data_IF_190112289494
#
_entry.id   IF_190112289494
#
_cell.length_a   1.000
_cell.length_b   1.000
_cell.length_c   1.000
_cell.angle_alpha   90.00
_cell.angle_beta   90.00
_cell.angle_gamma   90.00
#
_symmetry.space_group_name_H-M   'P 1'
#
loop_
_entity.id
_entity.type
_entity.pdbx_description
1 polymer ?
#
# COMPACT_ATOMS: atom_id res chain seq x y z
N UNK A 1 31.33 -1.01 -1.11
CA UNK A 1 30.21 -0.48 -1.44
C UNK A 1 29.06 -0.99 -0.38
N UNK A 2 28.52 0.01 0.53
CA UNK A 2 27.43 -0.79 1.46
C UNK A 2 26.34 -0.26 1.00
N UNK A 3 25.23 -1.03 1.72
CA UNK A 3 23.86 -1.02 1.10
C UNK A 3 22.92 -0.22 2.32
N UNK A 4 22.23 0.48 1.68
CA UNK A 4 21.58 1.72 2.87
C UNK A 4 19.77 1.17 2.31
N UNK A 5 19.06 1.08 3.69
CA UNK A 5 17.79 1.09 3.73
C UNK A 5 17.10 2.41 3.79
N UNK A 6 16.18 2.76 3.21
CA UNK A 6 15.23 4.03 3.28
C UNK A 6 13.57 3.62 3.52
N UNK A 7 13.11 4.26 4.37
CA UNK A 7 11.72 4.12 5.00
C UNK A 7 11.32 5.58 4.14
N UNK A 8 10.55 5.35 3.14
CA UNK A 8 9.64 6.36 2.39
C UNK A 8 8.06 6.45 2.37
N UNK A 9 7.87 7.73 3.19
CA UNK A 9 7.01 8.12 3.44
C UNK A 9 6.37 9.47 1.90
N UNK A 10 5.06 9.00 1.16
CA UNK A 10 4.69 9.84 -0.25
C UNK A 10 2.54 10.26 0.07
N UNK A 11 2.55 11.24 -0.30
CA UNK A 11 1.21 11.26 -0.83
C UNK A 11 1.40 11.31 -2.61
N UNK A 12 0.72 10.09 -2.46
CA UNK A 12 0.78 9.92 -4.21
C UNK A 12 -0.44 10.50 -4.82
N UNK A 13 -1.04 11.08 -4.32
CA UNK A 13 -1.70 12.36 -5.16
C UNK A 13 -1.00 12.89 -6.81
N UNK A 14 0.13 13.32 -6.39
CA UNK A 14 0.84 13.78 -7.79
C UNK A 14 1.48 12.73 -8.72
N UNK A 15 1.63 11.53 -8.35
CA UNK A 15 2.39 10.31 -8.85
C UNK A 15 2.18 9.52 -9.55
N UNK A 16 2.46 8.80 -10.60
CA UNK A 16 1.96 7.96 -11.56
C UNK A 16 2.59 6.44 -10.57
N UNK A 17 2.30 6.53 -9.46
CA UNK A 17 2.80 5.52 -8.71
C UNK A 17 3.83 5.43 -8.54
N UNK A 18 4.30 4.29 -7.36
CA UNK A 18 5.80 3.89 -7.44
C UNK A 18 6.67 3.85 -7.94
N UNK A 19 6.64 3.09 -9.01
CA UNK A 19 7.73 2.52 -9.90
C UNK A 19 7.91 3.02 -10.86
N UNK A 20 9.77 3.33 -11.07
CA UNK A 20 9.71 4.37 -12.35
C UNK A 20 9.68 3.97 -13.94
N UNK A 21 9.02 5.01 -14.51
CA UNK A 21 8.82 4.60 -15.70
C UNK A 21 8.86 6.03 -16.67
N UNK A 22 9.56 5.76 -17.88
CA UNK A 22 10.00 6.94 -18.11
C UNK A 22 9.28 7.96 -18.56
N UNK A 23 9.74 9.47 -18.58
CA UNK A 23 8.67 10.71 -18.76
C UNK A 23 8.01 11.00 -17.97
N UNK A 24 7.30 9.82 -16.77
CA UNK A 24 6.18 10.04 -15.66
C UNK A 24 6.47 10.46 -14.54
N UNK A 25 5.98 11.42 -13.30
CA UNK A 25 6.31 11.48 -12.69
C UNK A 25 6.29 10.46 -11.39
N UNK A 26 7.09 9.52 -10.88
CA UNK A 26 6.84 8.44 -10.45
C UNK A 26 7.97 8.48 -8.59
N UNK A 27 7.32 7.98 -7.59
CA UNK A 27 8.18 8.15 -6.70
C UNK A 27 9.67 7.75 -6.43
N UNK A 28 9.96 6.25 -7.18
CA UNK A 28 11.07 5.85 -7.51
C UNK A 28 12.10 6.81 -8.36
N UNK A 29 11.38 7.32 -9.11
CA UNK A 29 12.05 8.63 -10.16
C UNK A 29 12.52 9.68 -9.29
N UNK A 30 11.90 10.13 -8.59
CA UNK A 30 12.01 11.63 -7.72
C UNK A 30 13.20 11.37 -6.77
N UNK A 31 12.86 9.86 -6.08
CA UNK A 31 13.94 9.35 -5.35
C UNK A 31 15.55 8.61 -5.70
N UNK A 32 15.56 8.48 -7.01
CA UNK A 32 16.53 8.11 -7.74
C UNK A 32 17.37 9.33 -7.85
N UNK A 33 16.65 10.54 -8.62
CA UNK A 33 17.11 11.67 -8.86
C UNK A 33 17.83 12.77 -7.74
N UNK A 34 17.22 12.41 -6.89
CA UNK A 34 17.81 12.86 -5.04
C UNK A 34 18.85 12.55 -4.79
N UNK A 35 18.85 10.97 -4.69
CA UNK A 35 20.59 10.62 -4.18
C UNK A 35 21.07 10.23 -5.55
N UNK A 36 20.93 10.61 -6.66
CA UNK A 36 21.89 10.42 -7.51
C UNK A 36 22.64 11.68 -7.71
N UNK A 37 21.81 12.80 -6.98
CA UNK A 37 22.01 14.69 -7.15
C UNK A 37 22.63 14.70 -5.74
N UNK A 38 22.76 14.13 -4.77
CA UNK A 38 23.30 13.82 -3.80
C UNK A 38 24.74 13.35 -3.15
N UNK A 39 24.26 12.67 -4.07
CA UNK A 39 25.74 11.36 -4.22
C UNK A 39 27.13 11.68 -5.21
N UNK A 40 26.32 12.32 -6.47
CA UNK A 40 27.21 12.75 -7.57
C UNK A 40 27.19 11.56 -8.51
N UNK A 41 26.57 10.21 -8.32
CA UNK A 41 27.16 9.18 -8.45
C UNK A 41 24.90 8.76 -9.13
N UNK A 42 25.21 7.80 -10.53
CA UNK A 42 23.97 7.24 -10.76
C UNK A 42 23.24 6.28 -10.02
N UNK A 43 22.54 6.51 -9.06
CA UNK A 43 21.86 5.33 -8.19
C UNK A 43 20.27 5.50 -8.41
N UNK A 44 20.48 4.21 -8.88
CA UNK A 44 19.00 3.14 -8.72
C UNK A 44 18.62 1.88 -7.58
N UNK A 45 16.97 2.68 -6.90
CA UNK A 45 16.84 2.24 -6.33
C UNK A 45 16.06 0.74 -6.30
N UNK A 46 15.56 -0.13 -5.08
CA UNK A 46 14.92 -1.14 -5.60
C UNK A 46 13.43 -1.29 -4.26
N UNK A 47 12.39 -0.57 -4.82
CA UNK A 47 11.66 -0.83 -3.70
C UNK A 47 10.86 -1.94 -3.47
N UNK A 48 10.28 -1.86 -2.41
CA UNK A 48 9.94 -3.73 -2.02
C UNK A 48 8.17 -3.05 -2.44
N UNK A 49 7.33 -2.23 -2.24
CA UNK A 49 6.17 -1.95 -2.86
C UNK A 49 5.81 -1.41 -3.88
N UNK A 50 5.25 -1.61 -5.18
CA UNK A 50 4.94 -1.29 -6.11
C UNK A 50 3.58 -0.82 -6.08
N UNK A 51 3.23 0.53 -5.30
CA UNK A 51 2.13 1.11 -5.23
C UNK A 51 1.42 1.91 -6.76
N UNK A 52 -0.15 1.88 -6.79
CA UNK A 52 -0.73 2.58 -7.68
C UNK A 52 -0.62 3.71 -7.84
N UNK A 53 -0.39 4.23 -9.13
CA UNK A 53 -1.07 6.04 -8.93
C UNK A 53 -2.07 6.32 -8.16
N UNK A 54 -1.89 7.40 -7.45
CA UNK A 54 -2.44 7.97 -6.60
C UNK A 54 -2.66 7.39 -5.18
N UNK A 55 -1.53 5.89 -5.17
CA UNK A 55 -1.54 5.36 -3.67
C UNK A 55 -0.82 6.13 -2.59
N UNK A 56 -0.95 6.23 -1.44
CA UNK A 56 0.03 6.95 -0.43
C UNK A 56 0.68 6.19 0.25
N UNK A 57 1.65 6.20 1.06
CA UNK A 57 2.42 5.53 1.61
C UNK A 57 2.85 6.03 2.89
N UNK A 58 3.46 5.64 4.42
CA UNK A 58 3.88 6.30 5.51
C UNK A 58 4.95 5.21 5.54
N UNK A 59 5.23 4.61 5.00
CA UNK A 59 6.32 3.49 5.04
C UNK A 59 6.54 2.28 4.14
N UNK A 60 6.78 2.70 3.09
CA UNK A 60 7.80 2.13 1.76
C UNK A 60 9.06 1.73 2.05
N UNK A 61 9.67 0.96 1.26
CA UNK A 61 10.94 0.27 1.82
C UNK A 61 11.88 0.26 0.17
N UNK A 62 12.74 1.45 0.46
CA UNK A 62 13.92 0.94 -1.44
C UNK A 62 15.67 1.02 -0.37
N UNK A 63 15.81 0.21 -1.14
CA UNK A 63 17.55 0.21 -0.93
C UNK A 63 18.18 0.39 -1.78
N UNK A 64 19.29 1.18 -1.82
CA UNK A 64 20.49 1.32 -2.81
C UNK A 64 21.80 0.75 -2.42
N UNK A 65 22.70 0.38 -2.83
CA UNK A 65 24.24 0.30 -2.64
C UNK A 65 25.09 1.92 -3.08
N UNK A 66 26.16 2.11 -2.60
CA UNK A 66 26.95 3.12 -2.52
C UNK A 66 28.16 2.92 -1.61
N UNK A 67 29.40 3.81 -2.29
CA UNK A 67 30.53 4.39 -1.21
C UNK A 67 30.52 5.35 0.03
N UNK A 68 29.65 6.09 -0.40
CA UNK A 68 29.30 7.41 0.16
C UNK A 68 29.46 7.68 2.09
N UNK A 69 30.64 8.34 2.04
CA UNK A 69 31.16 9.18 3.42
C UNK A 69 29.70 9.32 4.34
N UNK A 70 28.45 9.62 3.54
CA UNK A 70 27.43 10.23 4.66
C UNK A 70 27.20 9.67 5.76
N UNK A 71 26.80 9.80 6.93
CA UNK A 71 26.26 8.19 8.13
C UNK A 71 25.14 8.15 7.30
N UNK A 72 24.30 6.81 7.57
CA UNK A 72 23.91 6.48 7.47
C UNK A 72 22.14 7.11 8.06
N UNK A 73 22.36 7.70 8.92
CA UNK A 73 21.48 8.19 9.84
C UNK A 73 21.03 9.76 9.46
N UNK A 74 22.72 9.99 8.58
CA UNK A 74 21.89 11.72 8.17
C UNK A 74 21.53 11.81 6.71
N UNK A 75 21.48 10.44 5.69
CA UNK A 75 20.95 10.49 4.42
C UNK A 75 19.67 11.02 4.68
N UNK A 76 18.66 10.33 5.58
CA UNK A 76 17.31 10.76 5.25
C UNK A 76 17.04 12.17 5.67
N UNK A 77 18.29 13.33 6.47
CA UNK A 77 17.78 14.51 6.18
C UNK A 77 18.52 15.36 5.07
N UNK A 78 19.69 14.69 4.62
CA UNK A 78 20.29 15.30 3.53
C UNK A 78 18.99 14.77 2.03
N UNK A 79 18.69 13.74 2.10
CA UNK A 79 17.87 13.22 1.10
C UNK A 79 16.90 14.13 0.77
N UNK A 80 16.11 15.09 2.15
CA UNK A 80 14.76 16.06 2.75
C UNK A 80 15.07 17.31 1.93
N UNK A 81 16.42 17.72 1.78
CA UNK A 81 16.79 19.19 0.99
C UNK A 81 16.39 19.04 -0.38
N UNK A 82 15.91 17.76 -0.89
CA UNK A 82 16.55 17.88 -2.50
C UNK A 82 15.60 17.33 -3.07
N UNK A 83 14.37 16.68 -1.99
CA UNK A 83 12.94 15.71 -2.73
C UNK A 83 11.70 17.36 -2.62
N UNK A 84 10.37 16.82 -3.12
CA UNK A 84 9.58 17.33 -3.41
C UNK A 84 8.87 17.22 -2.08
N UNK A 85 7.81 18.19 -1.50
CA UNK A 85 6.96 18.10 -0.26
C UNK A 85 6.40 16.88 -0.13
N UNK A 86 5.71 16.54 -1.09
CA UNK A 86 4.82 15.01 -1.50
C UNK A 86 5.74 13.72 -0.91
N UNK A 87 7.07 14.07 -1.04
CA UNK A 87 8.11 12.91 -1.23
C UNK A 87 8.95 12.93 0.80
N UNK A 88 8.84 12.30 1.55
CA UNK A 88 9.96 12.29 2.15
C UNK A 88 10.53 11.28 3.14
N UNK A 89 12.14 10.78 3.08
CA UNK A 89 12.48 9.99 3.79
C UNK A 89 12.56 10.02 5.40
N UNK A 90 11.70 9.22 6.11
CA UNK A 90 11.90 9.14 7.32
C UNK A 90 12.73 8.92 7.94
N UNK A 91 13.01 7.29 6.86
CA UNK A 91 14.46 7.23 7.88
C UNK A 91 15.44 6.25 7.15
N UNK A 92 16.37 6.57 7.22
CA UNK A 92 17.73 5.80 6.62
C UNK A 92 18.96 5.20 7.36
N UNK A 93 18.65 3.84 7.04
CA UNK A 93 19.87 2.75 7.79
C UNK A 93 21.02 2.09 7.15
N UNK A 94 22.14 1.94 7.39
CA UNK A 94 22.97 0.91 6.61
C UNK A 94 22.33 -0.51 6.93
N UNK A 95 22.47 -1.71 5.90
CA UNK A 95 22.12 -2.64 6.40
C UNK A 95 23.21 -4.09 5.77
N UNK A 96 22.74 -5.12 6.04
CA UNK A 96 23.39 -6.37 5.21
C UNK A 96 23.64 -5.62 3.88
N UNK A 97 24.99 -6.40 3.20
CA UNK A 97 24.84 -5.83 2.15
C UNK A 97 23.67 -6.86 0.79
N UNK A 98 23.31 -8.33 1.84
CA UNK A 98 22.62 -9.47 0.99
C UNK A 98 20.76 -8.51 1.63
N UNK A 99 21.06 -8.06 2.30
CA UNK A 99 18.91 -7.59 2.41
C UNK A 99 18.78 -7.23 1.09
N UNK A 100 17.19 -7.83 0.58
CA UNK A 100 16.72 -7.37 -0.07
C UNK A 100 15.45 -6.68 0.14
N UNK A 101 14.68 -6.20 -0.10
CA UNK A 101 13.49 -5.22 0.16
C UNK A 101 12.14 -6.37 0.02
N UNK A 102 12.47 -7.11 -0.83
CA UNK A 102 11.39 -8.18 -1.20
C UNK A 102 11.38 -9.46 -0.57
N UNK A 103 12.76 -9.93 0.00
CA UNK A 103 12.44 -10.79 0.74
C UNK A 103 12.63 -10.61 2.06
N UNK A 104 12.42 -11.66 3.19
CA UNK A 104 12.46 -11.56 4.32
C UNK A 104 11.42 -10.97 4.78
N UNK A 105 10.63 -10.63 4.13
CA UNK A 105 8.89 -9.69 4.19
C UNK A 105 8.51 -10.78 5.37
N UNK A 106 7.93 -9.64 6.71
CA UNK A 106 6.98 -10.83 7.25
C UNK A 106 5.34 -10.45 7.32
N UNK A 107 5.21 -9.36 7.19
CA UNK A 107 3.55 -8.71 6.58
C UNK A 107 4.17 -7.26 6.29
N UNK A 108 3.45 -7.01 5.28
CA UNK A 108 2.62 -5.59 4.97
C UNK A 108 1.23 -4.99 5.24
N UNK A 109 1.44 -3.98 5.72
CA UNK A 109 0.04 -3.35 7.02
C UNK A 109 -0.38 -2.18 5.88
N UNK A 110 -1.88 -2.08 4.51
CA UNK A 110 -2.32 -1.21 4.36
C UNK A 110 -3.79 -0.95 5.34
N UNK A 111 -4.30 0.40 5.00
CA UNK A 111 -5.28 1.54 5.60
C UNK A 111 -6.19 1.53 4.59
N UNK A 112 -7.47 1.24 3.92
CA UNK A 112 -8.16 1.93 3.21
C UNK A 112 -9.34 3.07 3.87
N UNK A 113 -9.25 4.11 4.06
CA UNK A 113 -9.89 4.86 4.88
C UNK A 113 -11.14 5.45 3.62
N UNK A 114 -11.87 5.37 4.23
CA UNK A 114 -13.59 5.76 4.10
C UNK A 114 -14.04 6.79 4.65
N UNK A 115 -14.86 7.39 4.28
CA UNK A 115 -15.78 8.94 4.82
C UNK A 115 -17.11 8.13 4.55
N UNK A 116 -18.02 8.31 5.75
CA UNK A 116 -19.35 8.19 5.87
C UNK A 116 -19.99 9.47 5.86
N UNK A 117 -19.68 10.06 5.97
CA UNK A 117 -20.23 11.32 6.23
C UNK A 117 -21.23 12.10 5.52
N UNK A 118 -22.47 12.39 5.00
CA UNK A 118 -23.50 12.95 4.32
C UNK A 118 -22.87 14.33 3.72
N UNK A 119 -21.83 15.08 4.34
CA UNK A 119 -21.55 15.92 3.45
C UNK A 119 -20.14 15.95 4.28
N UNK A 120 -18.88 15.29 2.98
CA UNK A 120 -17.22 15.21 3.46
C UNK A 120 -16.59 16.45 3.87
N UNK A 121 -15.88 16.95 4.18
CA UNK A 121 -14.56 17.58 4.55
C UNK A 121 -13.86 17.72 3.14
N UNK A 122 -14.32 19.56 2.80
CA UNK A 122 -13.21 19.57 1.86
C UNK A 122 -11.76 18.83 1.42
N UNK A 123 -10.55 19.22 2.49
CA UNK A 123 -9.83 18.50 2.91
C UNK A 123 -9.44 16.90 2.76
N UNK A 124 -10.72 16.13 3.46
CA UNK A 124 -10.69 14.27 2.86
C UNK A 124 -10.74 13.88 1.52
N UNK A 125 -11.01 15.05 0.24
CA UNK A 125 -10.85 14.86 -1.26
C UNK A 125 -9.99 14.14 -1.59
N UNK A 126 -9.26 14.07 -1.33
CA UNK A 126 -7.79 13.35 -1.74
C UNK A 126 -6.93 12.26 -0.59
N UNK A 127 -7.72 11.81 0.70
CA UNK A 127 -7.04 10.96 1.30
C UNK A 127 -8.18 9.78 2.09
N UNK A 128 -10.03 9.85 1.44
CA UNK A 128 -10.26 9.10 1.43
C UNK A 128 -11.35 8.84 -0.05
N UNK A 129 -12.54 7.48 0.50
CA UNK A 129 -13.14 7.17 -0.33
C UNK A 129 -14.60 7.66 0.50
N UNK A 130 -15.49 8.76 -0.39
CA UNK A 130 -16.80 8.74 0.48
C UNK A 130 -18.09 7.54 -0.29
N UNK A 131 -18.48 6.94 0.99
CA UNK A 131 -19.35 6.57 0.44
C UNK A 131 -21.06 7.33 1.17
N UNK A 132 -22.06 7.19 0.43
CA UNK A 132 -23.11 8.03 0.69
C UNK A 132 -24.39 7.67 1.62
N UNK A 133 -23.91 6.07 2.07
CA UNK A 133 -24.96 5.31 2.58
C UNK A 133 -24.66 4.65 3.85
N UNK A 134 -24.88 4.59 4.74
CA UNK A 134 -25.25 3.75 5.81
C UNK A 134 -24.66 2.00 5.44
N UNK A 135 -23.59 1.90 6.23
CA UNK A 135 -23.00 0.74 6.14
C UNK A 135 -23.19 -0.02 7.28
N UNK A 136 -23.61 -1.32 7.36
CA UNK A 136 -23.59 -2.49 8.06
C UNK A 136 -21.97 -2.44 8.29
N UNK A 137 -21.77 -2.37 9.77
CA UNK A 137 -20.35 -2.37 10.30
C UNK A 137 -19.75 -3.86 10.93
N UNK A 138 -21.25 -4.10 11.60
CA UNK A 138 -21.20 -5.34 12.32
C UNK A 138 -20.80 -6.87 10.92
N UNK A 139 -21.81 -6.56 9.48
CA UNK A 139 -21.67 -7.37 8.53
C UNK A 139 -20.25 -7.44 7.62
N UNK A 140 -19.65 -6.45 7.86
CA UNK A 140 -18.26 -6.11 7.42
C UNK A 140 -17.30 -6.75 8.23
N UNK A 141 -17.66 -6.80 9.52
CA UNK A 141 -16.83 -8.06 10.52
C UNK A 141 -16.68 -8.90 10.37
N UNK A 142 -17.94 -9.51 10.27
CA UNK A 142 -17.91 -11.01 9.46
C UNK A 142 -17.64 -11.48 8.40
N UNK A 143 -17.79 -10.41 7.05
CA UNK A 143 -17.21 -10.93 6.10
C UNK A 143 -15.88 -11.16 6.19
N UNK A 144 -14.63 -9.87 7.19
CA UNK A 144 -13.62 -10.03 7.17
C UNK A 144 -12.84 -11.15 7.27
N UNK A 145 -13.57 -11.98 7.88
CA UNK A 145 -13.45 -13.06 9.03
C UNK A 145 -12.76 -14.32 7.74
N UNK A 146 -13.89 -14.23 6.65
CA UNK A 146 -13.85 -15.08 5.60
C UNK A 146 -12.82 -15.26 4.66
N UNK A 147 -12.21 -13.91 4.89
CA UNK A 147 -11.11 -13.19 4.02
C UNK A 147 -9.84 -13.61 4.09
N UNK A 148 -9.91 -13.79 5.70
CA UNK A 148 -8.55 -13.87 6.79
C UNK A 148 -8.01 -15.60 6.00
N UNK A 149 -6.70 -15.65 6.20
CA UNK A 149 -6.55 -16.93 6.29
C UNK A 149 -5.31 -17.17 4.84
N UNK A 150 -4.95 -18.07 4.30
CA UNK A 150 -4.55 -18.84 3.27
C UNK A 150 -5.32 -19.23 2.06
N UNK A 151 -4.98 -17.90 0.89
CA UNK A 151 -6.29 -18.48 0.04
C UNK A 151 -5.78 -18.28 -1.40
N UNK A 152 -6.40 -18.71 -2.73
CA UNK A 152 -6.01 -18.30 -3.62
C UNK A 152 -7.53 -17.20 -3.78
N UNK A 153 -6.39 -16.25 -3.86
CA UNK A 153 -6.84 -14.60 -4.27
C UNK A 153 -7.37 -13.95 -5.69
N UNK A 154 -7.27 -15.62 -6.59
CA UNK A 154 -8.12 -14.49 -8.02
C UNK A 154 -9.03 -13.75 -8.01
N UNK A 155 -10.28 -13.85 -7.03
CA UNK A 155 -11.25 -12.92 -7.15
C UNK A 155 -10.98 -12.03 -7.35
N UNK A 156 -9.69 -11.85 -6.14
CA UNK A 156 -9.67 -10.18 -5.22
C UNK A 156 -8.36 -9.90 -5.81
N UNK A 157 -8.11 -10.15 -7.02
CA UNK A 157 -7.31 -9.69 -8.43
C UNK A 157 -7.85 -9.05 -9.73
N UNK A 158 -6.86 -8.23 -9.71
CA UNK A 158 -7.01 -7.74 -11.56
C UNK A 158 -6.29 -8.36 -12.31
N UNK A 159 -7.06 -8.41 -13.29
CA UNK A 159 -7.04 -9.44 -14.20
C UNK A 159 -5.63 -8.73 -15.44
N UNK A 160 -5.35 -7.58 -15.24
CA UNK A 160 -3.84 -7.26 -15.75
C UNK A 160 -2.73 -7.55 -15.05
N UNK A 161 -3.16 -9.11 -13.74
CA UNK A 161 -1.55 -8.82 -13.23
C UNK A 161 -0.53 -10.01 -14.03
N UNK A 162 0.29 -9.74 -14.20
CA UNK A 162 1.24 -10.64 -14.78
C UNK A 162 1.79 -12.09 -13.81
N UNK A 163 0.94 -12.09 -12.39
CA UNK A 163 1.39 -13.55 -11.55
C UNK A 163 0.72 -14.66 -11.48
N UNK A 164 1.92 -15.37 -11.88
CA UNK A 164 0.95 -16.65 -11.75
C UNK A 164 0.14 -17.41 -10.83
N UNK A 165 1.31 -17.18 -9.91
CA UNK A 165 0.65 -17.49 -8.37
C UNK A 165 -0.02 -16.64 -7.53
N UNK A 166 -1.54 -16.77 -7.25
CA UNK A 166 -2.18 -15.56 -6.55
C UNK A 166 -2.12 -16.07 -5.23
N UNK A 167 -1.82 -17.40 -4.69
CA UNK A 167 -1.76 -17.23 -3.06
C UNK A 167 -1.67 -16.45 -1.97
N UNK A 168 -2.79 -15.79 -1.67
CA UNK A 168 -1.65 -15.19 -0.13
C UNK A 168 -2.11 -15.27 1.07
N UNK A 169 -1.66 -15.27 1.84
CA UNK A 169 -2.33 -15.21 3.23
C UNK A 169 -2.66 -13.69 4.01
N UNK A 170 -3.60 -13.43 4.22
CA UNK A 170 -4.01 -12.02 4.72
C UNK A 170 -4.28 -12.72 6.27
N UNK A 171 -3.06 -12.17 7.04
CA UNK A 171 -3.40 -12.45 9.02
C UNK A 171 -4.42 -11.97 9.42
N UNK A 172 -4.68 -10.70 9.19
CA UNK A 172 -6.07 -9.88 9.88
C UNK A 172 -6.09 -8.31 9.21
N UNK A 173 -7.68 -8.68 8.93
CA UNK A 173 -8.66 -7.77 8.44
C UNK A 173 -9.11 -6.73 9.82
N UNK A 174 -9.11 -5.80 10.30
CA UNK A 174 -9.92 -5.23 10.97
C UNK A 174 -10.73 -3.78 10.40
N UNK A 175 -12.06 -3.39 10.56
CA UNK A 175 -12.91 -2.67 10.36
C UNK A 175 -13.23 -1.73 11.49
N UNK A 176 -12.75 -0.81 11.88
CA UNK A 176 -12.61 0.25 13.05
C UNK A 176 -13.81 1.79 12.22
N UNK A 177 -14.53 2.10 13.60
CA UNK A 177 -14.76 3.37 13.14
C UNK A 177 -14.19 4.05 14.07
N UNK A 178 -13.39 5.63 12.89
CA UNK A 178 -12.69 6.85 13.47
C UNK A 178 -13.35 7.97 13.76
N UNK A 179 -13.27 9.01 14.22
CA UNK A 179 -12.89 10.24 14.30
C UNK A 179 -13.95 10.81 13.21
N UNK A 180 -14.69 11.86 13.35
CA UNK A 180 -15.59 12.50 12.07
C UNK A 180 -15.80 11.73 10.71
N UNK A 181 -16.66 10.51 11.18
CA UNK A 181 -17.15 9.96 10.09
C UNK A 181 -16.44 8.92 9.65
N UNK A 182 -15.10 8.67 9.59
CA UNK A 182 -14.50 7.84 9.31
C UNK A 182 -14.25 6.76 9.20
N UNK A 183 -14.08 5.87 8.56
CA UNK A 183 -14.40 3.84 8.71
C UNK A 183 -13.24 3.75 8.20
N UNK A 184 -11.92 3.13 8.83
CA UNK A 184 -10.55 2.73 8.16
C UNK A 184 -10.79 0.74 8.47
N UNK A 185 -10.15 0.58 7.14
CA UNK A 185 -10.20 -0.73 6.69
C UNK A 185 -8.77 -1.37 6.86
N UNK A 186 -8.37 -1.95 8.12
CA UNK A 186 -6.47 -2.25 8.28
C UNK A 186 -6.58 -3.58 7.49
N UNK A 187 -5.59 -4.03 6.26
CA UNK A 187 -4.98 -5.38 6.17
C UNK A 187 -3.85 -5.44 6.47
N UNK A 188 -3.81 -7.06 6.61
CA UNK A 188 -2.22 -7.10 7.00
C UNK A 188 -1.78 -9.03 6.44
N UNK A 189 -0.34 -8.67 5.92
CA UNK A 189 -1.01 -9.81 4.89
C UNK A 189 0.60 -10.41 4.63
N UNK A 190 0.99 -11.31 3.97
CA UNK A 190 2.58 -12.00 3.34
C UNK A 190 2.81 -11.10 2.34
N UNK A 191 1.62 -10.67 1.66
CA UNK A 191 2.12 -9.68 0.24
C UNK A 191 0.47 -9.72 -0.51
N UNK A 192 0.27 -8.61 -1.10
CA UNK A 192 -0.34 -8.34 -2.13
C UNK A 192 -0.52 -8.51 -3.50
N UNK A 193 -1.78 -8.70 -4.46
CA UNK A 193 -1.85 -9.04 -5.49
C UNK A 193 -2.51 -7.56 -6.07
N UNK A 194 -2.33 -7.22 -7.51
CA UNK A 194 -2.64 -6.24 -8.29
C UNK A 194 -3.69 -5.50 -7.53
N UNK A 195 -4.16 -4.27 -7.06
CA UNK A 195 -5.64 -4.10 -6.49
C UNK A 195 -5.98 -4.54 -5.26
N UNK A 196 -5.63 -5.99 -5.11
CA UNK A 196 -5.87 -6.56 -4.23
C UNK A 196 -7.02 -6.06 -2.90
N UNK A 197 -6.05 -4.87 -2.29
CA UNK A 197 -6.36 -4.60 -1.08
C UNK A 197 -8.01 -3.28 -1.51
N UNK A 198 -7.83 -3.10 -2.08
CA UNK A 198 -9.09 -1.92 -2.92
C UNK A 198 -10.12 -2.76 -3.69
N UNK A 199 -9.86 -3.83 -3.35
CA UNK A 199 -10.95 -4.67 -3.95
C UNK A 199 -11.49 -5.53 -2.73
N UNK A 200 -10.56 -5.98 -1.77
CA UNK A 200 -11.59 -6.03 -0.42
C UNK A 200 -12.02 -5.35 -0.01
N UNK A 201 -11.56 -4.04 -0.02
CA UNK A 201 -12.33 -2.54 0.96
C UNK A 201 -13.65 -2.52 -0.35
N UNK A 202 -13.30 -2.75 -1.13
CA UNK A 202 -14.76 -2.58 -2.00
C UNK A 202 -15.69 -3.41 -1.77
N UNK A 203 -15.31 -4.72 -1.63
CA UNK A 203 -16.07 -6.02 -1.58
C UNK A 203 -16.65 -5.98 0.24
N UNK A 204 -15.89 -5.57 0.96
CA UNK A 204 -16.58 -5.26 2.37
C UNK A 204 -17.39 -3.75 2.38
N UNK A 205 -17.19 -3.32 1.68
CA UNK A 205 -18.58 -2.10 1.32
C UNK A 205 -19.82 -2.81 0.52
N UNK A 206 -19.61 -3.22 -0.34
CA UNK A 206 -20.97 -4.30 -0.89
C UNK A 206 -21.70 -5.15 -0.06
N UNK A 207 -20.65 -5.66 1.29
CA UNK A 207 -21.61 -6.09 1.96
C UNK A 207 -22.13 -5.09 3.27
N UNK A 208 -21.34 -4.32 3.43
CA UNK A 208 -21.86 -3.05 4.44
C UNK A 208 -23.32 -2.63 4.18
N UNK A 209 -23.42 -2.39 2.65
CA UNK A 209 -24.55 -1.96 1.62
C UNK A 209 -25.65 -2.77 1.40
N UNK A 210 -25.26 -4.63 2.08
CA UNK A 210 -26.57 -5.31 2.43
C UNK A 210 -26.12 -6.15 0.94
N UNK A 211 -25.43 -5.75 -0.56
CA UNK A 211 -24.97 -6.18 -1.54
C UNK A 211 -24.84 -7.50 -1.96
N UNK A 212 -23.73 -8.39 -1.25
CA UNK A 212 -23.64 -9.35 -0.41
C UNK A 212 -23.31 -9.52 0.56
N UNK A 213 -23.72 -10.67 0.87
CA UNK A 213 -24.11 -11.42 2.37
C UNK A 213 -23.25 -12.12 2.98
N UNK A 214 -22.55 -11.67 4.25
CA UNK A 214 -21.17 -12.00 5.03
C UNK A 214 -20.67 -13.92 4.51
N UNK A 215 -21.87 -14.68 4.41
CA UNK A 215 -21.40 -15.87 4.13
C UNK A 215 -21.43 -16.15 2.63
N UNK A 216 -21.36 -15.46 1.62
CA UNK A 216 -21.32 -15.60 0.40
C UNK A 216 -19.83 -15.74 0.11
N UNK A 217 -19.14 -14.85 1.01
CA UNK A 217 -17.19 -14.67 0.86
C UNK A 217 -16.88 -15.86 0.62
N UNK A 218 -16.88 -17.10 1.01
CA UNK A 218 -16.23 -18.35 0.93
C UNK A 218 -16.11 -18.80 -0.40
N UNK A 219 -17.71 -18.80 -0.68
CA UNK A 219 -17.60 -19.31 -2.15
C UNK A 219 -17.59 -18.13 -3.42
N UNK A 220 -17.73 -16.97 -3.18
CA UNK A 220 -16.23 -15.96 -4.24
C UNK A 220 -15.39 -16.49 -4.20
N UNK A 221 -14.50 -16.53 -3.16
CA UNK A 221 -13.10 -16.47 -3.28
C UNK A 221 -13.07 -18.50 -4.20
N UNK A 222 -13.89 -19.00 -3.73
CA UNK A 222 -13.44 -20.77 -4.51
C UNK A 222 -14.09 -20.62 -6.16
N UNK A 223 -14.89 -19.45 -6.37
CA UNK A 223 -15.01 -19.41 -7.98
C UNK A 223 -14.21 -18.87 -8.56
N UNK A 224 -12.99 -17.95 -7.88
CA UNK A 224 -11.46 -17.76 -8.69
C UNK A 224 -12.06 -17.05 -9.99
N UNK A 225 -13.04 -16.13 -9.58
CA UNK A 225 -13.77 -15.14 -11.04
C UNK A 225 -14.08 -13.62 -10.48
N UNK A 226 -12.94 -12.84 -11.14
CA UNK A 226 -13.20 -11.16 -10.72
C UNK A 226 -14.83 -10.56 -10.53
N UNK A 227 -15.57 -11.74 -11.91
CA UNK A 227 -16.76 -10.51 -12.31
C UNK A 227 -18.01 -10.20 -11.08
N UNK A 228 -17.79 -11.23 -10.31
CA UNK A 228 -18.77 -11.13 -9.14
C UNK A 228 -18.91 -10.29 -7.97
N UNK A 229 -17.51 -9.48 -7.99
CA UNK A 229 -16.40 -9.26 -7.11
C UNK A 229 -17.03 -7.40 -7.18
N UNK A 230 -17.02 -6.74 -5.94
CA UNK A 230 -17.01 -5.41 -5.35
C UNK A 230 -15.58 -4.69 -6.66
N UNK A 231 -16.64 -3.40 -6.70
CA UNK A 231 -15.39 -2.44 -7.43
C UNK A 231 -13.90 -2.44 -7.02
N UNK A 232 -13.19 -2.31 -7.58
CA UNK A 232 -12.04 -1.53 -7.40
C UNK A 232 -12.03 0.00 -6.51
N UNK A 233 -11.98 0.18 -5.52
CA UNK A 233 -12.07 1.55 -4.86
C UNK A 233 -11.04 2.26 -5.42
N UNK A 234 -11.58 3.36 -5.59
CA UNK A 234 -10.49 4.51 -6.18
C UNK A 234 -8.78 4.65 -4.95
N UNK A 235 -8.05 4.56 -6.02
CA UNK A 235 -6.70 4.59 -5.16
C UNK A 235 -6.24 5.63 -3.48
N UNK A 236 -6.94 6.80 -3.92
CA UNK A 236 -6.99 8.11 -2.86
C UNK A 236 -7.09 7.45 -1.91
N UNK A 237 -8.08 6.50 -1.72
CA UNK A 237 -8.15 6.00 0.32
C UNK A 237 -7.03 4.96 0.62
N UNK A 238 -6.17 4.51 -0.06
CA UNK A 238 -5.22 3.08 -0.08
C UNK A 238 -3.68 3.86 0.66
N UNK A 239 -3.64 3.44 1.97
CA UNK A 239 -2.10 3.83 2.18
C UNK A 239 -1.32 2.59 2.51
N UNK A 240 0.36 2.43 2.31
CA UNK A 240 0.66 1.28 2.68
C UNK A 240 1.30 1.92 4.32
N UNK A 241 1.16 1.38 5.02
CA UNK A 241 1.38 2.24 6.47
C UNK A 241 2.39 1.42 6.81
N UNK A 242 3.39 -0.06 6.79
CA UNK A 242 4.70 -0.27 6.62
C UNK A 242 4.60 -1.86 6.34
N UNK A 243 5.96 -2.10 6.26
CA UNK A 243 6.67 -3.36 5.69
C UNK A 243 7.04 -3.71 6.94
N UNK A 244 7.23 -4.67 7.98
CA UNK A 244 7.73 -5.77 8.58
C UNK A 244 9.17 -6.66 7.86
N UNK A 245 9.72 -6.77 8.49
CA UNK A 245 10.94 -7.67 8.31
C UNK A 245 11.48 -8.77 9.18
N UNK A 246 11.62 -10.09 8.85
CA UNK A 246 12.64 -10.48 10.06
C UNK A 246 13.71 -9.75 10.82
N UNK A 247 13.91 -9.62 12.21
CA UNK A 247 15.02 -9.27 12.46
C UNK A 247 16.03 -9.55 11.98
N UNK A 248 16.96 -8.81 11.85
CA UNK A 248 18.58 -8.98 11.75
C UNK A 248 19.06 -9.39 12.87
#
# INVERSE_FOLDING_TARGET
MKRFKLAVAYDGTAYCGYQYQPGLPTIEGFVNGALSELLGENIVTIGASRTDAGVHAYGNVAVFDSDTRIPAEKLSLALNTKLADGIQIMESLEVAADFHPRKNVIDKTYEYHINTAKIPFPTDRLYSYNVKHNLDIKAMREASKFIEGRHDFTSFCSAKTDKEDKVRTVFQIDVEEALRSELIIRVRGDGFLYNMVRIIAGTLVKVGEGKIRPDEIPSIIERKDRGHLGTTLPAKGLFLMGIRYEEE
#
